data_IF_750362860914
#
_entry.id   IF_750362860914
#
_cell.length_a   1.000
_cell.length_b   1.000
_cell.length_c   1.000
_cell.angle_alpha   90.00
_cell.angle_beta   90.00
_cell.angle_gamma   90.00
#
_symmetry.space_group_name_H-M   'P 1'
#
loop_
_entity.id
_entity.type
_entity.pdbx_description
1 polymer ?
#
# COMPACT_ATOMS: atom_id res chain seq x y z
N UNK A 1 24.61 -21.82 -19.77
CA UNK A 1 25.44 -21.75 -18.82
C UNK A 1 24.95 -20.36 -17.84
N UNK A 2 23.75 -20.17 -17.36
CA UNK A 2 23.51 -18.72 -17.08
C UNK A 2 22.52 -19.08 -15.89
N UNK A 3 21.51 -19.54 -15.60
CA UNK A 3 21.27 -20.33 -14.62
C UNK A 3 21.41 -19.86 -13.18
N UNK A 4 22.97 -19.99 -13.03
CA UNK A 4 23.80 -20.02 -11.51
C UNK A 4 23.76 -18.57 -11.50
N UNK A 5 23.92 -17.38 -11.92
CA UNK A 5 24.16 -16.19 -11.69
C UNK A 5 23.20 -15.45 -11.03
N UNK A 6 21.58 -15.10 -11.33
CA UNK A 6 20.72 -15.23 -10.71
C UNK A 6 20.17 -16.13 -9.72
N UNK A 7 19.99 -17.23 -9.64
CA UNK A 7 20.08 -18.39 -8.29
C UNK A 7 21.44 -18.01 -7.36
N UNK A 8 22.80 -17.42 -7.72
CA UNK A 8 23.40 -17.23 -6.66
C UNK A 8 22.91 -15.31 -5.83
N UNK A 9 22.64 -14.45 -6.55
CA UNK A 9 21.71 -13.29 -6.24
C UNK A 9 20.90 -13.41 -5.58
N UNK A 10 19.98 -14.50 -5.82
CA UNK A 10 18.82 -14.62 -4.58
C UNK A 10 18.88 -15.29 -3.64
N UNK A 11 20.19 -16.18 -3.56
CA UNK A 11 20.93 -17.05 -2.70
C UNK A 11 21.48 -16.28 -1.73
N UNK A 12 22.15 -14.89 -1.90
CA UNK A 12 22.60 -13.48 -1.67
C UNK A 12 21.68 -13.04 -0.98
N UNK A 13 20.34 -12.45 -1.79
CA UNK A 13 19.85 -11.57 -0.92
C UNK A 13 18.63 -12.21 0.73
N UNK A 14 18.59 -14.04 -0.17
CA UNK A 14 17.57 -14.78 0.83
C UNK A 14 18.67 -15.07 2.38
N UNK A 15 20.50 -14.97 1.90
CA UNK A 15 21.07 -15.24 3.37
C UNK A 15 21.42 -13.72 3.59
N UNK A 16 21.02 -12.22 2.77
CA UNK A 16 21.13 -11.11 3.98
C UNK A 16 19.90 -11.08 4.78
N UNK A 17 18.96 -11.79 4.56
CA UNK A 17 17.58 -11.91 4.49
C UNK A 17 17.31 -12.17 6.54
N UNK A 18 18.57 -13.69 6.54
CA UNK A 18 18.46 -14.58 7.24
C UNK A 18 19.77 -14.38 8.56
N UNK A 19 20.46 -13.26 8.56
CA UNK A 19 21.71 -13.19 9.14
C UNK A 19 20.86 -12.20 9.96
N UNK A 20 20.05 -11.82 10.14
CA UNK A 20 19.65 -10.26 11.04
C UNK A 20 18.72 -10.76 12.45
N UNK A 21 18.76 -11.60 13.17
CA UNK A 21 17.91 -12.21 13.80
C UNK A 21 19.09 -12.62 15.74
N UNK A 22 19.25 -10.89 15.68
CA UNK A 22 19.27 -10.18 17.17
C UNK A 22 18.86 -9.20 17.56
N UNK A 23 18.01 -8.74 17.68
CA UNK A 23 17.65 -7.18 18.55
C UNK A 23 15.88 -7.09 18.65
N UNK A 24 16.25 -6.14 19.86
CA UNK A 24 15.37 -5.47 21.34
C UNK A 24 14.45 -5.10 20.36
N UNK A 25 13.04 -5.07 21.76
CA UNK A 25 11.65 -4.73 21.13
C UNK A 25 11.74 -3.51 20.86
N UNK A 26 10.78 -2.74 19.55
CA UNK A 26 10.79 -1.43 19.74
C UNK A 26 11.30 -0.29 18.40
N UNK A 27 11.94 -1.41 17.47
CA UNK A 27 12.98 -0.70 16.49
C UNK A 27 11.91 -1.39 15.06
N UNK A 28 11.38 -0.45 14.32
CA UNK A 28 10.67 -1.04 13.24
C UNK A 28 11.51 -1.26 11.87
N UNK A 29 12.05 -1.92 11.03
CA UNK A 29 12.62 -2.36 10.01
C UNK A 29 11.20 -1.78 8.95
N UNK A 30 11.90 -0.12 8.45
CA UNK A 30 10.88 -0.49 7.14
C UNK A 30 11.59 -1.61 5.60
N UNK A 31 10.57 -2.13 4.89
CA UNK A 31 10.71 -2.45 3.73
C UNK A 31 11.85 -2.00 2.83
N UNK A 32 12.43 -2.94 2.04
CA UNK A 32 13.79 -2.85 1.07
C UNK A 32 12.77 -1.60 0.04
N UNK A 33 11.19 -2.17 -0.46
CA UNK A 33 10.80 -0.90 -1.42
C UNK A 33 10.33 0.31 -0.42
N UNK A 34 10.34 0.23 0.87
CA UNK A 34 9.77 2.08 1.54
C UNK A 34 10.92 2.23 1.66
N UNK A 35 12.33 1.58 1.63
CA UNK A 35 13.01 2.08 1.85
C UNK A 35 13.67 3.48 0.40
N UNK A 36 13.46 2.59 -0.89
CA UNK A 36 13.27 3.33 -2.22
C UNK A 36 12.53 4.23 -2.44
N UNK A 37 11.44 4.51 -1.55
CA UNK A 37 10.52 5.72 -2.22
C UNK A 37 10.62 6.52 -1.55
N UNK A 38 11.46 6.96 -0.86
CA UNK A 38 11.67 8.27 0.10
C UNK A 38 12.31 9.45 -0.48
N UNK A 39 11.91 10.23 -1.35
CA UNK A 39 12.62 10.91 -2.36
C UNK A 39 12.13 12.68 -1.93
N UNK A 40 11.11 12.84 -0.77
CA UNK A 40 10.37 14.19 -1.10
C UNK A 40 9.97 14.46 0.02
N UNK A 41 11.01 13.98 1.50
CA UNK A 41 10.77 13.89 2.81
C UNK A 41 11.33 15.49 3.32
N UNK A 42 11.91 16.40 2.64
CA UNK A 42 12.99 16.90 2.71
C UNK A 42 12.42 18.69 2.51
N UNK A 43 12.63 19.37 3.17
CA UNK A 43 12.63 21.00 3.02
C UNK A 43 14.01 21.54 3.37
N UNK A 44 13.91 22.26 1.85
CA UNK A 44 15.86 23.26 2.40
C UNK A 44 15.61 24.19 3.48
N UNK A 45 16.38 24.06 4.27
CA UNK A 45 16.44 24.48 5.39
C UNK A 45 16.91 26.33 5.02
N UNK A 46 16.26 27.33 5.28
CA UNK A 46 16.45 28.55 5.08
C UNK A 46 17.89 28.58 5.38
N UNK A 47 19.19 28.81 4.67
CA UNK A 47 20.56 28.97 5.15
C UNK A 47 20.46 30.53 5.88
N UNK A 48 21.29 30.42 6.85
CA UNK A 48 22.59 31.01 7.13
C UNK A 48 23.04 29.88 7.80
N UNK A 49 24.25 29.42 6.82
CA UNK A 49 25.64 28.88 7.05
C UNK A 49 26.44 29.63 8.38
N UNK A 50 26.54 29.31 9.85
CA UNK A 50 27.40 30.21 10.51
C UNK A 50 28.78 30.33 9.63
N UNK A 51 29.20 31.58 9.28
CA UNK A 51 30.47 31.89 8.77
C UNK A 51 31.80 31.25 9.82
N UNK A 52 31.45 31.03 11.26
CA UNK A 52 32.41 30.51 12.24
C UNK A 52 32.75 29.20 12.16
N UNK A 53 32.24 28.05 11.18
CA UNK A 53 32.48 26.62 11.22
C UNK A 53 33.41 26.29 10.46
N UNK A 54 34.53 25.55 10.67
CA UNK A 54 35.77 25.33 9.64
C UNK A 54 34.98 24.18 8.70
N UNK A 55 35.28 24.64 7.31
CA UNK A 55 34.82 23.48 6.21
C UNK A 55 34.65 21.94 6.16
N UNK A 56 35.32 21.32 7.12
CA UNK A 56 35.63 20.38 7.57
C UNK A 56 34.24 20.10 8.40
N UNK A 57 33.50 20.62 8.70
CA UNK A 57 32.24 20.54 9.75
C UNK A 57 31.24 21.30 9.34
N UNK A 58 30.79 21.46 8.54
CA UNK A 58 29.72 22.05 7.77
C UNK A 58 29.18 21.08 7.41
N UNK A 59 29.74 19.68 7.11
CA UNK A 59 29.47 18.67 6.49
C UNK A 59 28.78 17.56 7.26
N UNK A 60 28.29 17.80 8.47
CA UNK A 60 27.92 17.67 9.82
C UNK A 60 26.83 18.41 10.14
N UNK A 61 26.18 18.97 9.26
CA UNK A 61 24.79 20.08 9.80
C UNK A 61 23.95 19.70 8.56
N UNK A 62 23.03 18.66 9.12
CA UNK A 62 21.76 18.59 9.05
C UNK A 62 21.21 19.74 7.58
N UNK A 63 21.48 19.74 6.30
CA UNK A 63 21.13 21.03 5.56
C UNK A 63 19.33 21.22 4.79
N UNK A 64 18.56 20.06 5.58
CA UNK A 64 17.45 19.94 5.09
C UNK A 64 16.60 19.63 6.83
N UNK A 65 15.07 20.21 6.45
CA UNK A 65 14.44 19.35 7.90
C UNK A 65 13.50 18.44 7.14
N UNK A 66 13.14 17.40 7.65
CA UNK A 66 12.13 16.38 7.59
C UNK A 66 10.91 16.99 7.72
N UNK A 67 10.31 17.51 7.07
CA UNK A 67 8.93 17.93 7.85
C UNK A 67 7.87 16.82 8.42
N UNK A 68 8.03 15.74 7.86
CA UNK A 68 7.04 14.95 8.61
C UNK A 68 7.71 14.87 9.83
N UNK A 69 8.92 14.35 10.08
CA UNK A 69 10.01 14.09 11.32
C UNK A 69 9.74 15.01 12.25
N UNK A 70 9.81 16.26 11.66
CA UNK A 70 9.36 17.45 12.51
C UNK A 70 8.17 17.54 13.21
N UNK A 71 7.29 17.24 12.51
CA UNK A 71 5.64 17.36 12.77
C UNK A 71 5.60 16.26 13.24
N UNK A 72 6.11 14.60 13.51
CA UNK A 72 6.16 13.78 14.63
C UNK A 72 6.65 14.36 15.73
N UNK A 73 7.58 14.91 15.69
CA UNK A 73 8.02 15.47 17.20
C UNK A 73 6.86 16.26 18.23
N UNK A 74 6.09 17.23 17.21
CA UNK A 74 5.79 17.55 18.02
C UNK A 74 3.82 17.25 18.58
N UNK A 75 3.32 16.04 17.16
CA UNK A 75 2.48 15.46 16.50
C UNK A 75 2.45 13.87 16.89
N UNK A 76 2.65 13.13 17.91
CA UNK A 76 2.86 11.93 18.18
C UNK A 76 1.49 11.38 17.15
N UNK A 77 2.11 10.43 16.31
CA UNK A 77 0.82 9.64 15.09
C UNK A 77 0.91 10.12 13.64
N UNK A 78 1.60 11.36 13.57
CA UNK A 78 1.37 12.11 12.20
C UNK A 78 2.68 11.11 11.65
N UNK A 79 1.92 10.75 10.05
CA UNK A 79 3.32 9.86 9.28
C UNK A 79 2.40 9.90 7.81
N UNK A 80 3.02 10.73 7.12
CA UNK A 80 2.17 10.99 5.59
C UNK A 80 2.65 10.04 4.64
N UNK A 81 3.84 9.55 5.01
CA UNK A 81 4.67 8.23 3.81
C UNK A 81 4.71 7.25 4.57
N UNK A 82 3.58 6.91 5.37
CA UNK A 82 3.42 5.20 5.74
C UNK A 82 2.24 4.41 5.64
N UNK A 83 2.90 3.69 4.37
CA UNK A 83 1.38 2.84 3.90
C UNK A 83 1.02 2.04 4.86
N UNK A 84 2.10 0.86 5.87
CA UNK A 84 1.33 0.17 6.80
C UNK A 84 0.94 0.69 7.80
N UNK A 85 0.87 2.56 8.12
CA UNK A 85 0.19 3.04 9.10
C UNK A 85 -1.05 3.23 8.51
N UNK A 86 -1.30 3.47 7.06
CA UNK A 86 -2.49 3.72 6.33
C UNK A 86 -3.22 2.66 6.30
N UNK A 87 -2.96 1.59 6.12
CA UNK A 87 -3.48 0.32 5.98
C UNK A 87 -4.26 -0.06 6.90
N UNK A 88 -3.08 0.18 8.37
CA UNK A 88 -3.80 -0.19 9.68
C UNK A 88 -4.97 0.53 9.95
N UNK A 89 -4.79 2.13 9.70
CA UNK A 89 -6.00 3.07 10.00
C UNK A 89 -7.24 2.26 9.32
N UNK A 90 -7.11 2.18 7.59
CA UNK A 90 -8.49 1.91 6.56
C UNK A 90 -8.83 0.47 7.22
N UNK A 91 -8.23 -0.35 7.72
CA UNK A 91 -8.51 -1.52 8.26
C UNK A 91 -9.63 -1.90 9.77
N UNK A 92 -8.88 -0.76 10.32
CA UNK A 92 -9.37 0.04 11.57
C UNK A 92 -10.95 0.18 11.42
N UNK A 93 -10.72 1.38 10.61
CA UNK A 93 -12.24 1.89 10.20
C UNK A 93 -13.35 0.82 9.14
N UNK A 94 -13.03 0.32 8.93
CA UNK A 94 -13.86 -0.77 7.86
C UNK A 94 -14.32 -2.06 9.09
N UNK A 95 -13.59 -2.48 10.00
CA UNK A 95 -13.83 -3.20 10.94
C UNK A 95 -14.54 -2.39 11.67
N UNK A 96 -14.90 -1.71 11.88
CA UNK A 96 -15.27 -0.37 12.92
C UNK A 96 -17.06 -0.05 12.56
N UNK A 97 -16.64 0.10 11.01
CA UNK A 97 -18.07 0.69 10.53
C UNK A 97 -18.81 -0.94 9.42
N UNK A 98 -18.12 -2.48 9.71
CA UNK A 98 -19.21 -3.40 9.35
C UNK A 98 -20.25 -3.67 9.30
N UNK A 99 -20.87 -3.34 10.69
CA UNK A 99 -22.16 -3.44 11.15
C UNK A 99 -22.90 -2.06 10.89
N UNK A 100 -22.27 -1.01 10.54
CA UNK A 100 -23.51 0.34 10.29
C UNK A 100 -23.69 0.97 9.14
N UNK A 101 -24.81 0.89 8.82
CA UNK A 101 -25.11 1.63 7.48
C UNK A 101 -24.66 3.10 7.64
N UNK A 102 -23.67 2.88 6.38
CA UNK A 102 -22.65 4.14 5.88
C UNK A 102 -22.66 3.99 4.17
N UNK A 103 -22.96 5.03 3.85
CA UNK A 103 -22.98 4.96 2.00
C UNK A 103 -21.55 5.44 1.77
N UNK A 104 -20.49 4.46 1.46
CA UNK A 104 -19.36 4.99 1.13
C UNK A 104 -19.38 5.71 -0.26
N UNK A 105 -19.21 6.70 -0.40
CA UNK A 105 -18.66 7.13 -1.69
C UNK A 105 -17.27 6.69 -2.07
N UNK A 106 -17.20 6.60 -3.56
CA UNK A 106 -15.82 6.91 -4.18
C UNK A 106 -14.44 7.80 -3.86
N UNK A 107 -14.95 8.74 -3.84
CA UNK A 107 -13.68 9.94 -4.12
C UNK A 107 -13.82 10.52 -2.66
N UNK A 108 -14.51 10.91 -1.94
CA UNK A 108 -14.78 11.88 -0.65
C UNK A 108 -15.14 11.53 0.70
N UNK A 109 -15.29 10.52 0.56
CA UNK A 109 -16.12 10.00 2.00
C UNK A 109 -16.15 8.43 2.01
N UNK A 110 -14.70 8.01 2.13
CA UNK A 110 -14.66 6.43 2.33
C UNK A 110 -13.35 5.99 3.53
N UNK A 111 -13.56 4.76 4.00
CA UNK A 111 -11.99 4.43 4.56
C UNK A 111 -10.98 5.17 3.86
N UNK A 112 -10.48 4.98 3.04
CA UNK A 112 -9.06 5.76 2.79
C UNK A 112 -9.04 6.87 2.63
N UNK A 113 -9.77 7.47 2.47
CA UNK A 113 -9.73 8.60 2.13
C UNK A 113 -9.59 9.96 3.80
N UNK A 114 -10.74 8.87 4.76
CA UNK A 114 -10.54 9.11 6.62
C UNK A 114 -9.05 9.07 6.55
N UNK A 115 -8.63 7.31 6.42
CA UNK A 115 -7.20 7.17 6.76
C UNK A 115 -6.37 7.96 6.40
N UNK A 116 -6.57 8.63 5.28
CA UNK A 116 -5.28 9.84 4.83
C UNK A 116 -5.48 10.73 5.01
N UNK A 117 -6.32 11.16 6.05
CA UNK A 117 -6.18 12.34 7.09
C UNK A 117 -5.90 12.40 8.44
N UNK A 118 -5.51 10.61 8.87
CA UNK A 118 -5.55 10.79 9.99
C UNK A 118 -6.63 10.42 10.92
N UNK A 119 -7.72 10.37 10.72
CA UNK A 119 -8.86 9.31 10.99
C UNK A 119 -9.13 7.97 11.53
N UNK A 120 -9.50 7.97 12.94
CA UNK A 120 -9.51 7.02 13.36
C UNK A 120 -10.43 6.11 13.97
N UNK A 121 -11.28 5.00 13.86
CA UNK A 121 -12.49 4.80 15.16
C UNK A 121 -12.19 5.39 16.03
N UNK A 122 -13.34 5.66 17.03
CA UNK A 122 -13.68 6.06 18.65
C UNK A 122 -14.64 5.68 18.71
N UNK A 123 -14.74 5.31 19.62
CA UNK A 123 -15.70 4.55 20.70
C UNK A 123 -16.46 5.79 21.41
N UNK A 124 -17.85 5.97 21.27
CA UNK A 124 -18.54 6.95 21.61
C UNK A 124 -19.82 6.23 22.05
N UNK A 125 -20.56 6.57 23.02
CA UNK A 125 -21.75 6.04 23.73
C UNK A 125 -22.82 6.39 22.97
N UNK A 126 -22.81 7.52 21.77
CA UNK A 126 -24.21 7.64 21.10
C UNK A 126 -23.91 6.39 20.09
N UNK A 127 -25.63 6.23 19.81
CA UNK A 127 -25.62 5.32 18.72
C UNK A 127 -26.55 5.88 17.77
N UNK A 128 -26.55 7.12 17.57
CA UNK A 128 -26.87 7.75 16.26
C UNK A 128 -26.01 8.11 15.32
N UNK A 129 -24.96 7.91 15.41
CA UNK A 129 -23.50 9.07 14.62
C UNK A 129 -22.38 8.12 14.73
N UNK A 130 -21.90 8.00 13.91
CA UNK A 130 -20.16 7.24 13.67
C UNK A 130 -19.21 7.72 14.10
N UNK A 131 -18.81 8.06 15.60
CA UNK A 131 -17.53 9.21 15.70
C UNK A 131 -15.99 8.77 14.92
N UNK A 132 -15.28 9.02 14.56
CA UNK A 132 -14.06 9.34 14.88
C UNK A 132 -13.03 10.23 15.28
N UNK A 133 -11.41 9.74 15.44
CA UNK A 133 -10.56 10.67 16.27
C UNK A 133 -9.70 10.96 15.82
N UNK A 134 -8.83 12.15 15.43
CA UNK A 134 -7.79 12.25 14.75
C UNK A 134 -6.43 11.50 15.48
N UNK A 135 -5.38 10.83 14.56
CA UNK A 135 -4.72 10.20 15.60
C UNK A 135 -3.91 11.11 16.00
N UNK A 136 -3.69 12.00 15.66
CA UNK A 136 -2.53 13.67 16.01
C UNK A 136 -3.17 14.91 16.96
N UNK A 137 -4.58 15.57 16.72
CA UNK A 137 -5.06 16.55 17.06
C UNK A 137 -6.15 16.37 18.44
N UNK A 138 -6.02 14.76 18.47
CA UNK A 138 -7.50 14.13 19.07
C UNK A 138 -8.85 14.58 18.71
N UNK A 139 -8.38 15.84 18.14
CA UNK A 139 -10.34 16.21 17.48
C UNK A 139 -11.38 14.71 17.33
N UNK A 140 -12.52 14.85 17.59
CA UNK A 140 -14.07 14.07 16.96
C UNK A 140 -14.45 14.76 15.79
N UNK A 141 -14.83 13.88 14.90
CA UNK A 141 -15.39 14.21 13.91
C UNK A 141 -16.78 13.09 13.65
N UNK A 142 -17.61 13.26 13.55
CA UNK A 142 -18.87 12.37 13.57
C UNK A 142 -19.17 12.33 12.11
N UNK A 143 -19.94 10.78 11.62
CA UNK A 143 -20.29 10.73 9.96
C UNK A 143 -21.68 10.53 10.59
N UNK A 144 -22.59 10.96 10.14
CA UNK A 144 -24.40 10.96 10.16
C UNK A 144 -24.31 9.45 9.61
N UNK A 145 -25.62 8.44 10.12
CA UNK A 145 -26.13 7.00 9.63
C UNK A 145 -26.96 7.92 8.96
N UNK A 146 -27.24 6.42 7.52
CA UNK A 146 -28.34 7.08 6.73
C UNK A 146 -29.74 6.47 7.76
N UNK A 147 -30.35 6.69 7.52
CA UNK A 147 -32.54 6.28 8.16
C UNK A 147 -32.63 5.89 7.40
N UNK A 148 -33.19 4.52 7.17
CA UNK A 148 -33.81 4.09 6.29
C UNK A 148 -34.87 4.65 5.51
N UNK A 149 -34.95 5.21 4.36
CA UNK A 149 -35.56 5.71 3.38
C UNK A 149 -35.27 6.65 2.60
N UNK A 150 -33.99 6.94 2.76
CA UNK A 150 -33.31 8.54 2.18
C UNK A 150 -32.75 7.87 0.51
N UNK A 151 -33.76 7.44 -0.39
CA UNK A 151 -32.87 6.94 -2.15
C UNK A 151 -32.92 8.43 -2.28
N UNK A 152 -31.82 8.79 -2.25
CA UNK A 152 -31.38 9.66 -3.25
C UNK A 152 -29.79 10.14 -3.75
N UNK A 153 -29.53 9.20 -4.89
CA UNK A 153 -28.20 8.81 -5.48
C UNK A 153 -27.27 10.23 -5.88
N UNK A 154 -28.32 10.88 -6.50
CA UNK A 154 -27.57 12.69 -7.79
C UNK A 154 -27.40 13.50 -6.17
N UNK A 155 -27.99 13.58 -5.81
CA UNK A 155 -28.26 15.01 -4.49
C UNK A 155 -26.74 14.55 -3.58
N UNK A 156 -26.18 13.17 -3.25
CA UNK A 156 -25.16 12.70 -2.72
C UNK A 156 -24.16 13.81 -3.08
N UNK A 157 -23.33 13.48 -3.99
CA UNK A 157 -21.89 14.30 -4.38
C UNK A 157 -21.68 15.83 -4.01
N UNK A 158 -22.46 16.49 -4.51
CA UNK A 158 -22.03 17.65 -3.65
C UNK A 158 -22.03 17.91 -2.12
N UNK A 159 -23.10 17.01 -1.78
CA UNK A 159 -22.62 16.99 -0.08
C UNK A 159 -21.88 16.53 0.70
N UNK A 160 -21.41 15.12 -0.40
CA UNK A 160 -20.25 14.51 0.10
C UNK A 160 -18.80 15.03 -0.21
N UNK A 161 -18.85 16.02 -0.97
CA UNK A 161 -17.76 17.24 -0.97
C UNK A 161 -17.68 18.22 0.26
N UNK A 162 -18.58 18.68 0.48
CA UNK A 162 -19.28 19.40 1.64
C UNK A 162 -18.83 19.02 2.74
N UNK A 163 -19.52 17.65 3.18
CA UNK A 163 -18.67 17.13 4.12
C UNK A 163 -17.26 16.69 4.23
N UNK A 164 -16.38 15.92 3.05
CA UNK A 164 -15.00 16.36 3.04
C UNK A 164 -14.47 17.77 3.56
N UNK A 165 -15.22 18.98 2.79
CA UNK A 165 -14.60 20.14 3.22
C UNK A 165 -14.32 20.84 4.64
N UNK A 166 -15.90 20.47 5.12
CA UNK A 166 -16.46 21.29 6.49
C UNK A 166 -15.97 19.50 7.16
N UNK A 167 -16.36 19.02 7.27
CA UNK A 167 -15.76 18.06 8.36
C UNK A 167 -14.85 17.10 8.25
N UNK A 168 -14.60 16.43 7.07
CA UNK A 168 -13.42 15.52 7.31
C UNK A 168 -11.91 16.13 7.12
N UNK A 169 -11.94 17.51 6.91
CA UNK A 169 -10.92 18.46 6.67
C UNK A 169 -11.08 19.27 7.80
N UNK A 170 -11.85 20.15 7.99
CA UNK A 170 -12.25 21.52 8.52
C UNK A 170 -12.35 20.81 10.60
N UNK A 171 -12.93 19.52 11.00
CA UNK A 171 -13.00 19.44 11.86
C UNK A 171 -11.28 18.95 12.93
N UNK A 172 -10.19 19.42 12.03
CA UNK A 172 -9.22 19.08 12.61
C UNK A 172 -9.03 20.73 13.16
N UNK A 173 -8.19 20.65 14.57
CA UNK A 173 -7.68 21.74 15.08
C UNK A 173 -7.06 22.47 14.24
N UNK A 174 -6.41 23.98 14.76
CA UNK A 174 -6.11 24.77 13.30
C UNK A 174 -4.56 24.68 13.50
N UNK A 175 -3.66 24.30 14.14
CA UNK A 175 -2.57 23.58 14.53
C UNK A 175 -2.26 22.23 13.76
N UNK A 176 -2.98 21.32 13.61
CA UNK A 176 -3.20 19.95 13.38
C UNK A 176 -2.54 19.57 11.52
N UNK A 177 -1.51 18.95 11.55
CA UNK A 177 -0.92 18.46 10.10
C UNK A 177 -1.26 17.98 9.21
N UNK A 178 -2.57 17.07 9.57
CA UNK A 178 -3.55 16.35 8.83
C UNK A 178 -4.54 17.93 8.22
N UNK A 179 -4.76 18.93 8.73
CA UNK A 179 -5.77 20.09 8.40
C UNK A 179 -4.96 20.16 6.67
N UNK A 180 -3.66 20.65 6.70
CA UNK A 180 -3.44 20.79 5.47
C UNK A 180 -2.98 19.69 4.96
N UNK A 181 -2.52 18.94 4.93
CA UNK A 181 -1.46 17.58 4.83
C UNK A 181 -3.06 16.37 4.71
N UNK A 182 -2.50 15.90 3.49
CA UNK A 182 -3.06 14.06 3.40
C UNK A 182 -2.01 13.20 2.57
N UNK A 183 -1.75 11.93 2.96
CA UNK A 183 -1.03 10.96 2.36
C UNK A 183 -1.32 11.27 1.19
N UNK A 184 -0.26 11.18 0.33
CA UNK A 184 -0.28 11.28 -1.50
C UNK A 184 -0.76 9.90 -2.24
N UNK A 185 -2.18 9.84 -2.40
CA UNK A 185 -2.42 8.75 -2.58
C UNK A 185 -2.10 8.20 -3.71
N UNK A 186 -1.56 8.71 -4.47
CA UNK A 186 -1.55 8.56 -6.10
C UNK A 186 0.00 7.73 -6.02
N UNK A 187 0.80 8.00 -4.96
CA UNK A 187 2.14 7.52 -4.85
C UNK A 187 2.15 6.08 -3.85
N UNK A 188 1.51 6.43 -2.62
CA UNK A 188 1.71 5.44 -1.61
C UNK A 188 0.51 4.71 -1.75
N UNK A 189 -0.53 4.24 -2.15
CA UNK A 189 -1.60 3.71 -2.40
C UNK A 189 -2.01 2.94 -3.43
N UNK A 190 -2.08 3.80 -4.37
CA UNK A 190 -2.88 3.17 -5.56
C UNK A 190 -1.70 3.01 -6.66
N UNK A 191 -2.10 1.80 -7.32
CA UNK A 191 -0.72 0.77 -8.17
C UNK A 191 0.10 1.93 -9.29
N UNK A 192 1.18 2.62 -9.12
CA UNK A 192 1.96 3.05 -10.00
C UNK A 192 3.38 2.23 -10.15
N UNK A 193 4.28 2.78 -11.00
CA UNK A 193 5.30 2.58 -11.47
C UNK A 193 6.45 2.34 -10.58
N UNK A 194 6.21 3.55 -9.61
CA UNK A 194 6.98 4.36 -8.31
C UNK A 194 6.50 3.11 -6.74
N UNK A 195 5.49 2.54 -6.87
CA UNK A 195 5.10 1.43 -5.76
C UNK A 195 5.11 -0.03 -6.08
N UNK A 196 5.42 -0.38 -7.65
CA UNK A 196 4.99 -1.79 -7.79
C UNK A 196 5.81 -2.78 -7.00
N UNK A 197 7.33 -2.51 -6.76
CA UNK A 197 8.42 -2.73 -5.72
C UNK A 197 8.05 -3.30 -4.81
N UNK A 198 6.67 -2.78 -3.99
CA UNK A 198 5.85 -2.89 -2.58
C UNK A 198 4.82 -4.15 -3.24
N UNK A 199 4.65 -4.35 -4.33
CA UNK A 199 3.52 -5.75 -4.68
C UNK A 199 4.41 -6.48 -5.09
N UNK A 200 5.75 -6.32 -5.68
CA UNK A 200 6.68 -7.89 -5.93
C UNK A 200 6.84 -8.20 -4.69
N UNK A 201 7.33 -7.61 -3.78
CA UNK A 201 8.06 -7.81 -2.00
C UNK A 201 6.62 -8.46 -1.33
N UNK A 202 5.17 -7.78 -1.51
CA UNK A 202 4.48 -8.78 -0.88
C UNK A 202 4.08 -9.67 -1.48
N UNK A 203 3.69 -9.98 -2.84
CA UNK A 203 3.12 -11.57 -3.30
C UNK A 203 4.34 -12.40 -3.70
N UNK A 204 5.92 -12.00 -3.05
CA UNK A 204 6.60 -13.15 -2.69
C UNK A 204 6.75 -13.39 -1.76
N UNK A 205 6.92 -12.45 -0.51
CA UNK A 205 6.43 -12.70 0.82
C UNK A 205 5.15 -13.25 1.22
N UNK A 206 4.20 -13.54 0.16
CA UNK A 206 3.21 -14.18 0.87
C UNK A 206 3.12 -15.90 -0.24
N UNK A 207 4.24 -15.83 -1.25
CA UNK A 207 4.47 -16.85 -1.60
C UNK A 207 5.13 -18.14 -0.59
N UNK A 208 6.26 -17.53 -0.23
CA UNK A 208 7.11 -17.71 0.77
C UNK A 208 6.58 -18.18 2.15
N UNK A 209 5.88 -17.14 2.34
CA UNK A 209 4.98 -17.57 3.42
C UNK A 209 3.55 -19.05 3.30
N UNK A 210 3.81 -19.49 2.15
CA UNK A 210 2.12 -20.59 2.02
C UNK A 210 3.45 -21.59 2.00
N UNK A 211 4.63 -21.49 1.00
CA UNK A 211 5.35 -22.78 0.73
C UNK A 211 6.31 -23.29 1.56
N UNK A 212 6.50 -22.00 2.84
CA UNK A 212 7.47 -22.76 4.12
C UNK A 212 6.17 -23.50 5.15
N UNK A 213 4.98 -23.99 4.72
CA UNK A 213 4.29 -24.77 6.00
C UNK A 213 3.94 -23.77 6.70
N UNK A 214 4.35 -22.25 6.95
CA UNK A 214 3.38 -21.57 7.79
C UNK A 214 2.23 -20.93 8.30
N UNK A 215 1.18 -21.78 6.86
CA UNK A 215 0.07 -21.71 7.15
C UNK A 215 -0.56 -22.37 5.62
N UNK A 216 -1.07 -23.60 5.92
CA UNK A 216 -1.99 -23.98 5.02
C UNK A 216 -3.03 -23.53 4.41
N UNK A 217 -2.54 -23.07 2.93
CA UNK A 217 -3.26 -22.60 1.95
C UNK A 217 -3.63 -23.46 0.73
N UNK A 218 -4.68 -24.36 1.11
CA UNK A 218 -4.77 -25.04 -0.39
C UNK A 218 -6.58 -24.42 -1.12
N UNK A 219 -5.73 -23.63 -1.51
CA UNK A 219 -6.51 -23.34 -2.87
C UNK A 219 -6.99 -24.92 -3.62
N UNK A 220 -8.66 -25.09 -3.23
CA UNK A 220 -8.67 -26.39 -4.02
C UNK A 220 -8.52 -26.52 -5.87
N UNK A 221 -8.14 -27.18 -6.26
CA UNK A 221 -6.90 -27.07 -7.51
C UNK A 221 -7.70 -26.28 -8.87
N UNK A 222 -7.07 -25.39 -9.17
CA UNK A 222 -6.95 -24.90 -10.86
C UNK A 222 -8.66 -24.74 -10.85
N UNK A 223 -8.81 -23.46 -10.13
CA UNK A 223 -9.74 -22.74 -10.81
C UNK A 223 -9.37 -21.03 -11.75
N UNK A 224 -9.25 -21.94 -12.73
CA UNK A 224 -8.20 -21.04 -13.58
C UNK A 224 -9.41 -19.50 -14.15
N UNK A 225 -10.70 -19.82 -13.39
CA UNK A 225 -11.52 -18.74 -13.45
C UNK A 225 -11.55 -17.32 -12.58
N UNK A 226 -10.94 -18.07 -11.67
CA UNK A 226 -10.37 -16.59 -10.60
C UNK A 226 -9.68 -15.59 -11.43
N UNK A 227 -8.82 -15.81 -12.45
CA UNK A 227 -7.73 -15.62 -12.89
C UNK A 227 -8.24 -15.44 -14.63
N UNK A 228 -9.55 -15.41 -14.74
CA UNK A 228 -9.47 -15.57 -15.98
C UNK A 228 -9.88 -14.53 -17.23
N UNK A 229 -9.37 -13.45 -16.61
CA UNK A 229 -8.31 -11.96 -17.40
C UNK A 229 -7.38 -12.02 -17.95
N UNK A 230 -6.53 -13.65 -17.83
CA UNK A 230 -5.15 -13.37 -18.03
C UNK A 230 -5.19 -14.46 -19.23
N UNK A 231 -4.52 -14.24 -20.15
CA UNK A 231 -4.20 -15.64 -20.98
C UNK A 231 -3.14 -16.67 -20.20
N UNK A 232 -3.18 -17.75 -20.61
CA UNK A 232 -2.38 -18.99 -19.98
C UNK A 232 -1.18 -18.53 -20.51
N UNK A 233 -0.33 -17.55 -21.43
CA UNK A 233 0.69 -17.45 -21.66
C UNK A 233 1.32 -16.53 -20.63
N UNK A 234 0.45 -15.15 -19.94
CA UNK A 234 0.34 -14.41 -19.82
C UNK A 234 0.49 -14.82 -17.56
N UNK A 235 -0.21 -15.87 -17.81
CA UNK A 235 -0.26 -16.31 -16.18
C UNK A 235 0.75 -17.27 -15.97
N UNK A 236 1.44 -17.72 -17.06
CA UNK A 236 2.63 -18.92 -17.42
C UNK A 236 4.27 -18.20 -16.68
N UNK A 237 4.09 -16.94 -17.33
CA UNK A 237 4.88 -15.98 -17.44
C UNK A 237 5.34 -15.07 -15.70
N UNK A 238 4.18 -14.88 -15.29
CA UNK A 238 3.93 -13.86 -14.37
C UNK A 238 4.32 -15.24 -13.23
N UNK A 239 3.60 -16.01 -13.11
CA UNK A 239 4.01 -17.85 -12.15
C UNK A 239 6.08 -17.95 -12.17
N UNK A 240 6.60 -17.83 -13.46
CA UNK A 240 7.68 -18.26 -13.83
C UNK A 240 8.72 -16.85 -12.85
N UNK A 241 8.39 -15.92 -13.36
CA UNK A 241 8.97 -14.50 -12.30
C UNK A 241 8.50 -14.52 -11.16
N UNK A 242 7.58 -15.39 -10.55
CA UNK A 242 7.42 -15.16 -8.87
C UNK A 242 7.82 -16.69 -8.60
N UNK A 243 8.55 -17.56 -9.53
CA UNK A 243 8.80 -18.91 -8.86
C UNK A 243 7.98 -20.00 -8.31
N UNK A 244 6.63 -19.74 -8.62
CA UNK A 244 5.38 -20.35 -7.86
C UNK A 244 4.94 -21.56 -9.43
N UNK A 245 4.84 -22.27 -8.84
CA UNK A 245 4.39 -23.33 -9.64
C UNK A 245 2.49 -23.37 -9.46
N UNK A 246 1.73 -22.86 -8.52
CA UNK A 246 0.25 -22.51 -8.11
C UNK A 246 0.24 -21.77 -9.13
N UNK A 247 -0.49 -21.38 -10.53
CA UNK A 247 -1.09 -20.44 -11.17
C UNK A 247 -2.24 -20.12 -10.41
N UNK A 248 -3.03 -20.57 -9.76
CA UNK A 248 -4.72 -20.25 -8.77
C UNK A 248 -4.10 -19.17 -7.60
N UNK A 249 -2.71 -19.48 -6.81
CA UNK A 249 -2.13 -18.98 -5.81
C UNK A 249 -2.04 -17.30 -6.59
N UNK A 250 -0.87 -17.58 -7.64
CA UNK A 250 -0.36 -16.31 -8.08
C UNK A 250 -1.54 -15.08 -8.81
N UNK A 251 -3.05 -15.70 -9.58
CA UNK A 251 -3.61 -15.59 -9.45
C UNK A 251 -4.47 -14.32 -8.68
N UNK A 252 -4.83 -15.24 -7.39
CA UNK A 252 -4.99 -14.55 -6.48
C UNK A 252 -4.73 -13.54 -5.62
N UNK A 253 -3.46 -13.91 -5.87
CA UNK A 253 -2.18 -13.12 -5.00
C UNK A 253 -1.99 -11.58 -5.74
N UNK A 254 -2.09 -12.04 -7.39
CA UNK A 254 -2.79 -10.56 -8.11
C UNK A 254 -3.53 -10.00 -8.34
N UNK A 255 -5.02 -10.49 -7.21
CA UNK A 255 -6.12 -9.72 -7.39
C UNK A 255 -5.65 -8.88 -5.94
N UNK A 256 -5.18 -8.79 -5.52
CA UNK A 256 -4.57 -8.38 -4.04
C UNK A 256 -5.21 -9.31 -2.56
N UNK A 257 -5.73 -10.13 -2.73
CA UNK A 257 -6.04 -11.29 -1.58
C UNK A 257 -5.18 -12.13 -1.19
N UNK A 258 -5.11 -12.20 0.33
CA UNK A 258 -4.03 -13.21 1.13
C UNK A 258 -5.44 -13.84 1.66
N UNK A 259 -4.56 -15.06 2.05
CA UNK A 259 -5.27 -16.14 3.17
C UNK A 259 -6.37 -15.25 4.05
N UNK A 260 -7.68 -15.72 4.41
CA UNK A 260 -8.37 -15.10 5.58
C UNK A 260 -8.34 -16.08 6.79
N UNK A 261 -8.72 -15.84 8.34
CA UNK A 261 -8.32 -16.96 9.35
C UNK A 261 -9.58 -18.21 8.79
N UNK A 262 -10.64 -18.01 7.77
CA UNK A 262 -11.35 -19.28 7.86
C UNK A 262 -11.01 -19.76 6.45
N UNK A 263 -11.17 -20.87 6.30
CA UNK A 263 -10.48 -21.81 4.60
C UNK A 263 -11.21 -21.57 3.74
N UNK A 264 -11.88 -20.99 3.22
CA UNK A 264 -12.65 -20.58 2.26
C UNK A 264 -12.86 -18.83 1.85
N UNK A 265 -12.50 -17.63 2.79
CA UNK A 265 -12.48 -16.97 2.88
C UNK A 265 -11.30 -16.58 2.51
N UNK A 266 -11.28 -14.91 1.89
CA UNK A 266 -10.22 -14.52 1.69
C UNK A 266 -9.87 -12.78 2.05
N UNK A 267 -9.33 -12.03 1.93
CA UNK A 267 -9.29 -10.66 2.12
C UNK A 267 -8.48 -10.04 1.18
N UNK A 268 -8.64 -8.77 0.95
CA UNK A 268 -8.39 -7.82 -0.04
C UNK A 268 -7.10 -7.16 0.88
N UNK A 269 -5.88 -7.08 0.68
CA UNK A 269 -4.89 -6.47 1.97
C UNK A 269 -4.91 -4.75 1.57
N UNK A 270 -5.55 -4.67 0.45
CA UNK A 270 -5.43 -3.24 0.45
C UNK A 270 -7.16 -2.35 1.11
N UNK A 271 -8.40 -2.73 0.66
CA UNK A 271 -9.68 -2.49 0.99
C UNK A 271 -10.34 -3.41 2.33
N UNK A 272 -9.62 -4.57 2.78
CA UNK A 272 -10.04 -5.30 3.46
C UNK A 272 -11.10 -6.15 3.59
N UNK A 273 -12.03 -5.75 2.51
CA UNK A 273 -13.26 -6.73 2.05
C UNK A 273 -12.53 -8.08 2.20
N UNK A 274 -14.25 -8.70 2.44
CA UNK A 274 -13.80 -10.65 2.35
C UNK A 274 -14.42 -10.82 1.60
N UNK A 275 -14.11 -11.88 0.66
CA UNK A 275 -14.76 -12.53 -0.30
C UNK A 275 -14.42 -13.97 0.12
N UNK A 276 -15.85 -14.75 -0.37
CA UNK A 276 -15.57 -16.09 -0.36
C UNK A 276 -15.14 -16.77 -1.68
N UNK A 277 -13.90 -17.39 -2.18
CA UNK A 277 -13.64 -18.18 -2.97
C UNK A 277 -14.26 -18.34 -4.00
N UNK A 278 -15.27 -19.37 -3.95
CA UNK A 278 -16.70 -19.21 -4.42
C UNK A 278 -16.91 -17.96 -5.27
N UNK A 279 -17.12 -17.31 -4.85
CA UNK A 279 -17.64 -15.78 -5.62
C UNK A 279 -16.44 -15.08 -6.29
N UNK A 280 -15.17 -15.13 -6.16
CA UNK A 280 -14.30 -14.86 -6.57
C UNK A 280 -14.59 -15.32 -7.96
N UNK A 281 -14.93 -16.97 -8.44
CA UNK A 281 -14.77 -17.71 -9.60
C UNK A 281 -16.28 -17.14 -10.55
N UNK A 282 -16.95 -16.33 -10.15
CA UNK A 282 -18.05 -15.69 -10.92
C UNK A 282 -17.25 -14.22 -11.96
N UNK A 283 -17.05 -14.43 -13.24
CA UNK A 283 -16.60 -13.54 -13.73
C UNK A 283 -16.69 -11.61 -13.72
N UNK A 284 -18.41 -11.56 -13.18
CA UNK A 284 -18.98 -10.46 -13.57
C UNK A 284 -18.67 -10.05 -11.66
N UNK A 285 -18.37 -10.67 -10.78
CA UNK A 285 -18.11 -10.17 -9.23
C UNK A 285 -16.86 -9.61 -9.21
N UNK A 286 -17.05 -8.44 -8.81
CA UNK A 286 -15.74 -7.67 -7.88
C UNK A 286 -15.82 -7.18 -6.68
N UNK A 287 -15.28 -8.48 -6.09
CA UNK A 287 -15.16 -8.15 -4.41
C UNK A 287 -14.06 -7.19 -3.55
N UNK A 288 -13.73 -6.26 -4.40
CA UNK A 288 -12.92 -4.83 -4.18
C UNK A 288 -14.33 -3.53 -3.85
N UNK A 289 -14.00 -3.03 -2.76
CA UNK A 289 -14.60 -1.21 -2.94
C UNK A 289 -14.23 -0.73 -3.81
N UNK A 290 -14.96 0.31 -4.54
CA UNK A 290 -14.40 0.82 -5.84
C UNK A 290 -13.64 1.84 -5.45
N UNK A 291 -13.23 2.04 -4.52
CA UNK A 291 -11.89 3.08 -3.83
C UNK A 291 -10.73 1.99 -4.08
N UNK A 292 -10.72 0.40 -3.85
CA UNK A 292 -9.63 -0.20 -4.19
C UNK A 292 -8.68 0.07 -4.94
N UNK A 293 -7.11 -0.09 -4.58
CA UNK A 293 -6.03 -0.14 -5.57
C UNK A 293 -5.96 -0.98 -6.73
N UNK A 294 -6.92 -2.18 -5.94
CA UNK A 294 -7.29 -3.91 -6.76
C UNK A 294 -8.69 -3.80 -8.09
N UNK A 295 -9.45 -2.47 -7.48
CA UNK A 295 -10.73 -2.93 -7.99
C UNK A 295 -10.48 -2.92 -9.68
N UNK A 296 -9.24 -2.69 -10.50
CA UNK A 296 -9.06 -2.46 -12.00
C UNK A 296 -8.28 -4.12 -11.66
N UNK A 297 -9.13 -5.43 -12.09
CA UNK A 297 -8.21 -6.75 -11.85
C UNK A 297 -7.19 -6.76 -12.66
N UNK A 298 -7.26 -6.11 -13.86
CA UNK A 298 -5.89 -6.53 -14.80
C UNK A 298 -4.98 -5.12 -14.90
N UNK A 299 -4.89 -4.03 -13.94
CA UNK A 299 -3.67 -3.08 -13.70
C UNK A 299 -2.36 -3.40 -13.21
N UNK A 300 -2.07 -4.28 -11.94
CA UNK A 300 -1.02 -4.87 -11.27
C UNK A 300 -0.26 -6.47 -12.60
N UNK A 301 -1.15 -6.79 -13.20
CA UNK A 301 -0.67 -7.80 -14.41
C UNK A 301 -0.10 -6.83 -15.28
N UNK A 302 -0.79 -6.52 -15.92
CA UNK A 302 -0.42 -5.16 -16.97
C UNK A 302 0.90 -4.89 -16.46
N UNK A 303 0.98 -4.18 -15.60
CA UNK A 303 2.06 -3.37 -15.13
C UNK A 303 2.99 -4.16 -14.99
N UNK A 304 3.54 -5.53 -14.01
CA UNK A 304 4.49 -6.47 -14.21
C UNK A 304 4.44 -6.90 -15.37
N UNK A 305 3.30 -7.14 -16.68
CA UNK A 305 4.52 -7.83 -17.46
C UNK A 305 4.88 -6.77 -18.71
N UNK A 306 4.21 -5.80 -18.57
CA UNK A 306 5.40 -4.75 -19.44
C UNK A 306 6.72 -3.95 -18.45
N UNK A 307 6.84 -5.20 -17.24
CA UNK A 307 8.13 -4.76 -16.57
C UNK A 307 8.49 -5.58 -16.68
N UNK A 308 8.45 -7.18 -16.88
CA UNK A 308 8.97 -8.18 -17.70
C UNK A 308 9.08 -8.22 -18.82
N UNK A 309 8.55 -7.75 -19.33
CA UNK A 309 8.76 -6.92 -21.40
C UNK A 309 9.77 -6.26 -21.87
N UNK A 310 9.85 -5.25 -20.92
CA UNK A 310 11.25 -4.09 -20.61
C UNK A 310 12.03 -4.57 -20.83
N UNK A 311 12.21 -5.40 -19.31
CA UNK A 311 13.51 -6.02 -19.30
C UNK A 311 13.54 -7.76 -20.66
N UNK A 312 13.21 -8.17 -20.42
CA UNK A 312 13.37 -8.76 -22.08
C UNK A 312 13.85 -8.57 -23.07
N UNK A 313 13.25 -6.77 -23.37
CA UNK A 313 13.69 -6.23 -24.44
C UNK A 313 15.72 -5.67 -24.15
N UNK A 314 15.24 -5.24 -23.13
CA UNK A 314 16.73 -4.71 -22.70
C UNK A 314 17.76 -5.74 -22.60
N UNK A 315 17.34 -7.20 -21.87
CA UNK A 315 18.40 -8.00 -22.15
C UNK A 315 19.22 -8.48 -23.29
N UNK A 316 18.08 -8.47 -24.58
CA UNK A 316 18.01 -9.48 -25.81
C UNK A 316 18.65 -8.28 -26.99
N UNK A 317 19.26 -7.14 -26.67
CA UNK A 317 19.78 -6.31 -27.07
C UNK A 317 20.78 -5.44 -26.84
N UNK A 318 21.37 -5.63 -25.71
CA UNK A 318 22.98 -5.07 -25.42
C UNK A 318 23.91 -6.09 -24.71
N UNK A 319 25.18 -5.60 -24.93
CA UNK A 319 26.20 -6.69 -24.54
C UNK A 319 25.92 -6.58 -23.31
N UNK A 320 26.78 -7.73 -22.36
CA UNK A 320 27.03 -8.03 -20.93
C UNK A 320 27.72 -6.66 -19.90
N UNK A 321 29.13 -6.37 -21.09
CA UNK A 321 29.47 -4.77 -20.55
C UNK A 321 28.53 -3.45 -20.53
N UNK A 322 27.80 -3.55 -21.25
CA UNK A 322 27.15 -2.14 -21.63
C UNK A 322 25.59 -2.30 -20.31
N UNK A 323 25.03 -3.65 -20.09
CA UNK A 323 24.18 -3.45 -19.35
C UNK A 323 25.20 -3.65 -17.76
N UNK A 324 25.95 -3.78 -17.57
CA UNK A 324 26.33 -3.03 -16.22
C UNK A 324 26.84 -1.96 -16.09
N UNK A 325 27.26 -1.09 -17.29
CA UNK A 325 27.37 -0.01 -17.22
C UNK A 325 25.65 1.26 -17.76
N UNK A 326 25.13 0.54 -17.67
CA UNK A 326 23.59 1.13 -17.63
C UNK A 326 23.23 0.57 -16.61
N UNK A 327 23.24 -0.20 -15.44
CA UNK A 327 23.02 -0.34 -14.44
C UNK A 327 23.61 0.35 -13.40
N UNK A 328 24.95 0.52 -13.56
CA UNK A 328 25.63 1.85 -12.57
C UNK A 328 25.05 2.86 -13.00
N UNK A 329 24.28 3.73 -14.03
CA UNK A 329 23.88 4.84 -14.62
C UNK A 329 22.82 4.98 -14.01
N UNK A 330 21.73 4.05 -13.76
CA UNK A 330 20.76 4.27 -13.78
C UNK A 330 20.62 4.13 -12.24
N UNK A 331 21.46 3.12 -11.53
CA UNK A 331 21.67 3.81 -10.15
C UNK A 331 22.16 5.26 -9.51
N UNK A 332 22.67 5.80 -9.97
CA UNK A 332 23.66 7.07 -10.18
C UNK A 332 22.38 8.10 -10.20
N UNK A 333 21.36 7.96 -10.72
CA UNK A 333 20.41 8.63 -11.41
C UNK A 333 19.21 8.40 -10.49
N UNK A 334 19.36 7.55 -9.91
CA UNK A 334 17.98 7.22 -8.98
C UNK A 334 18.77 7.73 -7.74
#
# INVERSE_FOLDING_TARGET
MEKDALEVRLKSIRHSLHKNTKLLPGKYRNTLGERLITKWRYKKKSHNGSSMLPEKCKSHVQLYDDLVQESSKHFVGFRLHDLRALLKRICSIQNYTRHVLIEWDVRWVNPLTLASKGWEPYQSASQSQVPFKCCCCHAIMTIPLLKNGDDVADYNMKLNEKIWNCNIIGNHLQKCPWRENQVDLNKEYYLSSQNLIREIERIHTEIDRIVSGSNEFSLKRNSSRIFHYLSEKEIQKLAFFFDCKDYSLVGLLLLGYTKFQKDDLVQCTACFHRASLKKLEYTEFNGHALWCRYYNKELLPTMLLELIDKEDKLITKLGVGERLNKLEAVLQTL
#
